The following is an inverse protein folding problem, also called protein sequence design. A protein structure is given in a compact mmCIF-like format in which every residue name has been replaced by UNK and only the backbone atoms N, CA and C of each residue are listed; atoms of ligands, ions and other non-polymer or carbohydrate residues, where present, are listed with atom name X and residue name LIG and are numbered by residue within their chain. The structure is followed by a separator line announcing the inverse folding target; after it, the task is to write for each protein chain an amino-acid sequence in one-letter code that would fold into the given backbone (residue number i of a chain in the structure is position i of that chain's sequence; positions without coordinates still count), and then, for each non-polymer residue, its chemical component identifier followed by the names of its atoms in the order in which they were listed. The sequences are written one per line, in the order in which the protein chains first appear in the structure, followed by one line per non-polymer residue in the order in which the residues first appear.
data_IF_422058783078
#
_entry.id   IF_422058783078
#
_cell.length_a   1.000
_cell.length_b   1.000
_cell.length_c   1.000
_cell.angle_alpha   90.00
_cell.angle_beta   90.00
_cell.angle_gamma   90.00
#
_symmetry.space_group_name_H-M   'P 1'
#
loop_
_entity.id
_entity.type
_entity.pdbx_description
1 polymer ?
#
# COMPACT_ATOMS: atom_id res chain seq x y z
N UNK A 1 16.08 -13.93 11.83
CA UNK A 1 15.60 -13.47 10.46
C UNK A 1 15.05 -11.65 10.79
N UNK A 2 16.24 -10.74 10.08
CA UNK A 2 15.91 -9.98 10.10
C UNK A 2 14.90 -9.36 9.31
N UNK A 3 13.60 -9.30 9.56
CA UNK A 3 13.02 -8.36 8.55
C UNK A 3 13.09 -7.12 8.42
N UNK A 4 13.41 -6.48 7.12
CA UNK A 4 13.87 -5.21 6.91
C UNK A 4 12.99 -4.17 7.88
N UNK A 5 12.90 -2.58 8.64
CA UNK A 5 12.27 -1.89 8.96
C UNK A 5 11.02 -1.72 7.65
N UNK A 6 10.20 -1.87 8.45
CA UNK A 6 8.62 -1.49 8.00
C UNK A 6 8.28 -0.31 7.36
N UNK A 7 8.09 0.06 6.18
CA UNK A 7 7.98 1.87 5.85
C UNK A 7 6.81 1.95 6.90
N UNK A 8 6.84 3.41 7.42
CA UNK A 8 5.73 3.94 8.39
C UNK A 8 5.01 4.71 7.61
N UNK A 9 3.64 4.75 7.88
CA UNK A 9 2.20 5.21 7.36
C UNK A 9 1.53 5.80 8.61
N UNK A 10 1.17 7.27 8.42
CA UNK A 10 0.51 7.32 9.34
C UNK A 10 -0.97 7.10 9.28
N UNK A 11 -1.93 6.71 10.50
CA UNK A 11 -2.89 6.25 10.59
C UNK A 11 -3.88 7.13 10.01
N UNK A 12 -3.79 8.51 10.02
CA UNK A 12 -5.09 9.59 9.23
C UNK A 12 -4.86 9.03 7.80
N UNK A 13 -3.69 9.61 7.88
CA UNK A 13 -3.16 8.57 5.82
C UNK A 13 -3.46 7.28 5.40
N UNK A 14 -3.76 6.66 6.17
CA UNK A 14 -4.23 5.26 5.79
C UNK A 14 -5.49 5.35 5.99
N UNK A 15 -5.88 6.07 6.73
CA UNK A 15 -7.96 5.96 6.25
C UNK A 15 -8.36 7.08 5.30
N UNK A 16 -7.59 8.25 5.59
CA UNK A 16 -7.92 9.07 4.50
C UNK A 16 -7.90 7.72 2.34
N UNK A 17 -6.90 7.13 2.77
CA UNK A 17 -6.92 6.13 1.67
C UNK A 17 -8.12 5.27 1.92
N UNK A 18 -8.26 4.22 2.57
CA UNK A 18 -9.48 3.59 2.85
C UNK A 18 -11.07 4.38 2.70
N UNK A 19 -11.21 5.51 2.68
CA UNK A 19 -12.35 6.66 2.12
C UNK A 19 -12.61 6.43 1.30
N UNK A 20 -11.54 7.09 0.30
CA UNK A 20 -11.12 7.10 -1.03
C UNK A 20 -11.68 5.83 -2.29
N UNK A 21 -10.91 4.88 -1.31
CA UNK A 21 -11.21 3.60 -1.73
C UNK A 21 -12.51 3.04 -1.70
N UNK A 22 -12.93 3.56 -0.84
CA UNK A 22 -14.79 3.14 -0.97
C UNK A 22 -15.57 3.91 -1.61
N UNK A 23 -15.50 5.22 -1.48
CA UNK A 23 -15.44 5.91 -2.41
C UNK A 23 -15.53 5.49 -3.77
N UNK A 24 -15.16 4.33 -4.70
CA UNK A 24 -14.47 4.41 -5.68
C UNK A 24 -13.72 4.97 -6.37
N UNK A 25 -12.73 6.04 -5.81
CA UNK A 25 -12.03 6.60 -6.61
C UNK A 25 -10.56 6.22 -7.21
N UNK A 26 -11.01 4.55 -6.59
CA UNK A 26 -9.86 3.95 -7.80
C UNK A 26 -10.48 3.22 -8.90
N UNK A 27 -11.50 3.24 -9.24
CA UNK A 27 -12.27 2.36 -9.90
C UNK A 27 -11.69 1.05 -10.85
N UNK A 28 -10.57 1.60 -11.45
CA UNK A 28 -9.52 1.42 -12.84
C UNK A 28 -8.63 0.54 -12.03
N UNK A 29 -7.89 0.38 -10.62
CA UNK A 29 -6.89 -0.13 -10.23
C UNK A 29 -7.39 -1.11 -9.02
N UNK A 30 -6.91 -2.03 -8.97
CA UNK A 30 -6.37 -3.14 -8.04
C UNK A 30 -6.06 -2.35 -6.62
N UNK A 31 -6.52 -2.90 -5.48
CA UNK A 31 -6.01 -2.26 -3.97
C UNK A 31 -4.75 -1.66 -4.08
N UNK A 32 -3.78 -3.00 -4.35
CA UNK A 32 -1.97 -3.02 -3.98
C UNK A 32 -1.81 -1.70 -4.97
N UNK A 33 -2.28 -1.47 -6.03
CA UNK A 33 -1.74 0.02 -7.56
C UNK A 33 -2.31 1.38 -6.97
N UNK A 34 -3.67 0.90 -6.26
CA UNK A 34 -4.20 2.30 -5.87
C UNK A 34 -3.17 2.31 -4.48
N UNK A 35 -3.07 1.73 -3.32
CA UNK A 35 -2.59 2.48 -2.50
C UNK A 35 -0.64 2.28 -2.97
N UNK A 36 0.00 1.85 -3.63
CA UNK A 36 1.03 2.36 -4.29
C UNK A 36 1.23 3.45 -4.97
N UNK A 37 -0.02 4.16 -5.44
CA UNK A 37 0.14 5.20 -6.48
C UNK A 37 -0.17 6.44 -5.14
N UNK A 38 -1.22 6.62 -4.96
CA UNK A 38 -1.63 7.09 -3.47
C UNK A 38 -0.35 7.74 -2.37
N UNK A 39 0.57 6.25 -1.99
CA UNK A 39 1.15 7.18 -1.20
C UNK A 39 2.73 7.60 -2.09
N UNK A 40 2.80 6.91 -3.44
CA UNK A 40 4.22 7.78 -4.26
C UNK A 40 4.76 6.63 -4.54
N UNK A 41 4.99 5.50 -3.94
CA UNK A 41 5.88 4.45 -3.69
C UNK A 41 6.68 4.17 -4.59
N UNK A 42 6.73 4.83 -5.72
CA UNK A 42 7.71 4.62 -7.03
C UNK A 42 8.53 5.62 -6.94
N UNK A 43 8.94 6.33 -5.75
CA UNK A 43 9.76 7.43 -5.10
C UNK A 43 10.91 6.76 -4.26
N UNK A 44 10.38 5.40 -3.84
CA UNK A 44 10.96 4.62 -2.81
C UNK A 44 12.46 3.86 -3.56
N UNK A 45 13.32 3.79 -3.21
CA UNK A 45 15.33 3.23 -3.70
C UNK A 45 14.51 1.69 -3.98
N UNK A 46 13.52 0.63 -2.76
CA UNK A 46 13.27 -0.46 -3.01
C UNK A 46 11.99 -0.67 -4.02
N UNK A 47 12.31 -0.82 -5.16
CA UNK A 47 11.13 -0.96 -5.83
C UNK A 47 11.09 -2.58 -5.97
N UNK A 48 12.00 -3.21 -5.80
CA UNK A 48 11.93 -5.12 -5.81
C UNK A 48 10.72 -5.64 -4.82
N UNK A 49 10.50 -5.42 -3.24
CA UNK A 49 9.76 -5.65 -2.66
C UNK A 49 8.27 -5.03 -3.07
N UNK A 50 7.96 -3.85 -3.48
CA UNK A 50 6.77 -2.77 -3.87
C UNK A 50 6.23 -3.60 -4.73
N UNK A 51 6.83 -4.10 -6.24
CA UNK A 51 6.36 -4.73 -7.45
C UNK A 51 5.21 -5.69 -7.04
N UNK A 52 5.69 -6.65 -6.17
CA UNK A 52 4.48 -7.36 -5.85
C UNK A 52 3.11 -6.92 -5.02
N UNK A 53 3.68 -5.52 -4.11
CA UNK A 53 2.26 -4.77 -3.46
C UNK A 53 1.30 -3.94 -5.05
N UNK A 54 2.03 -3.49 -5.98
CA UNK A 54 1.28 -3.12 -7.03
C UNK A 54 0.72 -4.18 -8.09
N UNK A 55 1.44 -5.28 -7.98
CA UNK A 55 0.72 -6.75 -8.66
C UNK A 55 -0.62 -6.86 -7.91
N UNK A 56 -0.38 -7.11 -6.58
CA UNK A 56 -1.81 -7.58 -5.73
C UNK A 56 -3.37 -6.99 -5.74
N UNK A 57 -4.21 -7.50 -5.26
CA UNK A 57 -5.57 -7.03 -5.57
C UNK A 57 -5.98 -7.97 -4.37
N UNK A 58 -7.41 -6.45 -3.89
CA UNK A 58 -8.05 -7.26 -2.50
C UNK A 58 -7.34 -7.64 -1.30
N UNK A 59 -7.99 -8.89 -0.81
CA UNK A 59 -7.33 -9.34 0.52
C UNK A 59 -5.85 -9.66 0.51
N UNK A 60 -4.99 -10.37 -0.92
CA UNK A 60 -4.05 -10.46 -1.06
C UNK A 60 -2.69 -8.79 -1.05
N UNK A 61 -3.72 -8.20 -1.37
CA UNK A 61 -3.47 -6.58 -1.13
C UNK A 61 -3.00 -5.80 0.00
N UNK A 62 -3.84 -6.67 1.32
CA UNK A 62 -4.00 -6.05 2.72
C UNK A 62 -2.98 -7.10 3.33
N UNK A 63 -2.42 -8.12 2.70
CA UNK A 63 -1.77 -8.89 3.32
C UNK A 63 0.16 -8.36 3.23
N UNK A 64 -0.18 -8.03 1.70
CA UNK A 64 1.07 -7.14 1.41
C UNK A 64 1.84 -6.06 2.31
N UNK A 65 0.50 -5.10 2.32
CA UNK A 65 0.74 -4.10 2.97
C UNK A 65 0.94 -4.39 4.34
N UNK A 66 0.04 -4.76 5.07
CA UNK A 66 0.35 -5.54 6.96
C UNK A 66 1.91 -6.20 6.35
N UNK A 67 2.19 -6.89 5.80
CA UNK A 67 3.46 -7.10 5.58
C UNK A 67 4.97 -6.08 5.56
N UNK A 68 4.61 -5.38 4.48
CA UNK A 68 5.61 -4.24 4.49
C UNK A 68 5.60 -2.65 5.27
N UNK A 69 4.22 -2.42 5.79
CA UNK A 69 3.84 -1.01 6.09
C UNK A 69 3.88 -1.12 7.66
N UNK A 70 3.95 -0.53 8.71
CA UNK A 70 3.59 0.00 10.03
C UNK A 70 2.78 0.99 10.16
N UNK A 71 1.48 0.65 10.24
CA UNK A 71 0.54 2.22 10.33
C UNK A 71 0.62 2.75 12.18
N UNK A 72 1.03 3.87 12.15
CA UNK A 72 0.62 4.51 13.29
C UNK A 72 0.69 5.89 13.40
#
# INVERSE_FOLDING_TARGET
MNNPPKLEIEHAAYDDFLRLWDQGKFEKQRLGQAFYNHFRLHRLADQACLRGLYEADGGKALVVIAGLFQIR
#
